data_IF_529489787323
#
_entry.id   IF_529489787323
#
_cell.length_a   1.000
_cell.length_b   1.000
_cell.length_c   1.000
_cell.angle_alpha   90.00
_cell.angle_beta   90.00
_cell.angle_gamma   90.00
#
_symmetry.space_group_name_H-M   'P 1'
#
loop_
_entity.id
_entity.type
_entity.pdbx_description
1 polymer ?
#
# COMPACT_ATOMS: atom_id res chain seq x y z
N UNK A 1 23.97 9.68 26.82
CA UNK A 1 23.72 9.24 25.38
C UNK A 1 22.41 8.51 24.87
N UNK A 2 21.64 8.72 24.31
CA UNK A 2 20.59 8.03 23.93
C UNK A 2 21.34 7.14 22.76
N UNK A 3 20.86 5.74 22.97
CA UNK A 3 21.37 3.99 22.05
C UNK A 3 20.90 4.62 20.42
N UNK A 4 22.09 4.19 19.44
CA UNK A 4 21.67 4.25 18.32
C UNK A 4 20.36 3.75 17.58
N UNK A 5 19.80 2.86 18.42
CA UNK A 5 19.03 1.95 18.31
C UNK A 5 17.79 2.13 19.35
N UNK A 6 16.79 1.69 19.24
CA UNK A 6 15.49 1.20 19.55
C UNK A 6 15.04 -0.16 19.41
N UNK A 7 14.54 -1.12 19.78
CA UNK A 7 13.80 -2.21 19.76
C UNK A 7 12.42 -1.62 19.66
N UNK A 8 11.98 -2.44 18.21
CA UNK A 8 10.46 -1.98 18.65
C UNK A 8 9.77 -4.26 18.40
N UNK A 9 9.24 -4.33 19.41
CA UNK A 9 8.67 -5.63 19.57
C UNK A 9 8.16 -6.38 17.69
N UNK A 10 8.39 -7.38 16.99
CA UNK A 10 7.96 -8.17 16.35
C UNK A 10 6.10 -8.14 16.07
N UNK A 11 5.93 -8.47 15.27
CA UNK A 11 5.09 -8.65 14.97
C UNK A 11 4.47 -10.33 16.01
N UNK A 12 3.31 -10.19 16.40
CA UNK A 12 3.04 -11.89 17.06
C UNK A 12 2.89 -12.97 15.91
N UNK A 13 3.80 -13.64 16.17
CA UNK A 13 4.36 -14.53 14.97
C UNK A 13 4.22 -16.23 15.34
N UNK A 14 4.24 -17.13 14.85
CA UNK A 14 4.58 -18.76 14.92
C UNK A 14 5.99 -18.42 15.50
N UNK A 15 6.81 -19.26 16.46
CA UNK A 15 8.24 -19.20 16.36
C UNK A 15 8.92 -19.89 15.23
N UNK A 16 9.48 -18.79 15.16
CA UNK A 16 11.16 -18.94 13.91
C UNK A 16 10.70 -18.29 13.05
N UNK A 17 9.34 -17.21 12.70
CA UNK A 17 8.89 -16.40 11.54
C UNK A 17 9.77 -15.34 12.51
N UNK A 18 10.19 -14.54 11.24
CA UNK A 18 10.92 -13.34 11.58
C UNK A 18 10.98 -12.24 10.23
N UNK A 19 10.95 -10.84 10.65
CA UNK A 19 11.11 -9.70 9.73
C UNK A 19 11.96 -9.85 9.00
N UNK A 20 11.84 -9.94 7.72
CA UNK A 20 12.94 -9.93 6.60
C UNK A 20 12.91 -8.63 5.81
N UNK A 21 11.68 -8.07 5.54
CA UNK A 21 12.25 -6.70 4.41
C UNK A 21 11.39 -5.76 5.73
N UNK A 22 11.74 -4.36 5.33
CA UNK A 22 10.62 -3.32 5.74
C UNK A 22 10.73 -2.20 4.36
N UNK A 23 9.60 -1.82 4.34
CA UNK A 23 9.12 -0.20 3.33
C UNK A 23 8.71 0.55 4.24
N UNK A 24 9.53 1.81 3.82
CA UNK A 24 8.43 2.73 4.00
C UNK A 24 7.58 3.96 2.95
N UNK A 25 6.98 4.78 3.78
CA UNK A 25 6.40 6.00 2.51
C UNK A 25 7.28 6.83 2.39
N UNK A 26 7.45 7.59 1.34
CA UNK A 26 8.12 9.04 1.37
C UNK A 26 8.05 9.89 1.94
N UNK A 27 7.11 9.76 3.06
CA UNK A 27 6.59 11.08 3.59
C UNK A 27 6.63 10.47 5.02
N UNK A 28 7.04 9.39 5.60
CA UNK A 28 7.12 8.68 6.94
C UNK A 28 5.52 8.70 7.81
N UNK A 29 4.64 8.51 6.71
CA UNK A 29 3.62 8.00 7.42
C UNK A 29 3.36 6.11 7.34
N UNK A 30 3.70 5.71 6.17
CA UNK A 30 3.69 4.70 6.32
C UNK A 30 4.93 3.25 6.66
N UNK A 31 4.86 2.39 7.43
CA UNK A 31 5.52 1.55 7.55
C UNK A 31 4.87 0.07 7.69
N UNK A 32 5.68 -0.46 6.54
CA UNK A 32 5.43 -2.03 5.85
C UNK A 32 6.51 -2.74 5.89
N UNK A 33 6.25 -4.18 6.55
CA UNK A 33 7.12 -5.11 6.20
C UNK A 33 6.93 -6.52 6.34
N UNK A 34 7.73 -7.49 5.43
CA UNK A 34 7.52 -8.78 4.69
C UNK A 34 8.31 -9.70 5.99
N UNK A 35 7.73 -10.92 6.26
CA UNK A 35 8.18 -11.34 7.13
C UNK A 35 9.04 -13.09 6.77
N UNK A 36 9.62 -13.79 7.32
CA UNK A 36 10.32 -15.07 6.34
C UNK A 36 9.81 -15.98 5.74
N UNK A 37 7.89 -15.78 5.96
CA UNK A 37 6.95 -16.60 5.36
C UNK A 37 6.06 -15.76 4.25
N UNK A 38 6.35 -14.97 3.61
CA UNK A 38 5.54 -13.50 3.03
C UNK A 38 4.63 -13.20 3.35
N UNK A 39 4.62 -13.08 4.69
CA UNK A 39 3.45 -12.60 5.36
C UNK A 39 3.59 -10.95 5.61
N UNK A 40 2.67 -10.18 5.30
CA UNK A 40 2.64 -8.60 4.81
C UNK A 40 2.19 -8.01 6.70
N UNK A 41 3.12 -7.34 6.94
CA UNK A 41 2.74 -6.59 8.40
C UNK A 41 2.54 -4.92 8.03
N UNK A 42 1.96 -4.38 8.39
CA UNK A 42 2.28 -2.86 8.71
C UNK A 42 1.73 -2.50 10.25
N UNK A 43 2.76 -1.14 10.46
CA UNK A 43 3.02 -0.85 11.41
C UNK A 43 1.74 0.07 11.92
N UNK A 44 0.93 0.33 12.69
CA UNK A 44 -0.15 1.19 13.19
C UNK A 44 0.40 2.43 14.35
N UNK A 45 -0.54 3.57 14.12
CA UNK A 45 -0.41 4.19 14.76
C UNK A 45 0.59 5.58 14.95
N UNK A 46 1.51 5.34 13.74
CA UNK A 46 2.54 6.47 13.44
C UNK A 46 1.92 7.64 12.98
N UNK A 47 2.47 8.84 14.02
CA UNK A 47 1.94 10.15 13.64
C UNK A 47 3.43 10.76 14.10
N UNK A 48 3.09 12.32 13.89
CA UNK A 48 4.64 13.23 14.19
C UNK A 48 4.69 13.21 15.65
N UNK A 49 3.61 12.78 16.62
CA UNK A 49 4.51 12.74 18.54
C UNK A 49 4.92 11.30 18.53
N UNK A 50 4.02 10.39 17.40
CA UNK A 50 4.42 9.12 17.86
C UNK A 50 5.10 8.26 16.62
N UNK A 51 6.22 8.67 16.09
CA UNK A 51 7.12 8.10 14.73
C UNK A 51 7.36 6.99 14.60
N UNK A 52 7.42 5.84 16.21
CA UNK A 52 7.18 4.32 16.57
C UNK A 52 6.59 4.03 15.75
N UNK A 53 5.39 4.30 15.60
CA UNK A 53 4.31 3.57 16.11
C UNK A 53 3.97 2.94 17.00
N UNK A 54 2.27 2.51 16.92
CA UNK A 54 1.82 1.55 18.44
C UNK A 54 1.87 -0.23 18.62
N UNK A 55 1.59 -0.39 17.22
CA UNK A 55 1.55 -1.95 16.91
C UNK A 55 1.68 -2.29 15.84
N UNK A 56 1.91 -3.67 15.86
CA UNK A 56 1.53 -4.45 14.44
C UNK A 56 0.53 -5.03 14.31
N UNK A 57 0.41 -5.27 12.79
CA UNK A 57 -0.86 -5.57 12.35
C UNK A 57 -0.96 -6.44 11.21
N UNK A 58 -1.25 -7.78 11.19
CA UNK A 58 -1.27 -8.85 9.80
C UNK A 58 -2.25 -8.08 8.85
N UNK A 59 -1.61 -7.90 7.93
CA UNK A 59 -2.78 -7.90 6.42
C UNK A 59 -2.72 -8.79 6.00
N UNK A 60 -4.13 -9.40 5.91
CA UNK A 60 -5.19 -10.58 5.22
C UNK A 60 -4.35 -10.67 3.26
N UNK A 61 -4.63 -11.70 2.88
CA UNK A 61 -4.89 -11.61 1.75
C UNK A 61 -4.25 -12.05 0.31
N UNK A 62 -3.02 -11.99 0.68
CA UNK A 62 -1.98 -12.50 -0.54
C UNK A 62 -0.34 -12.84 0.17
N UNK A 63 0.28 -13.35 -0.12
CA UNK A 63 1.76 -13.61 0.21
C UNK A 63 2.74 -12.50 -0.71
N UNK A 64 3.23 -11.73 -0.22
CA UNK A 64 4.38 -10.48 -0.73
C UNK A 64 5.68 -11.03 -0.55
N UNK A 65 6.62 -10.92 -1.97
CA UNK A 65 7.80 -11.02 -1.85
C UNK A 65 8.54 -9.58 -2.17
N UNK A 66 7.97 -8.61 -2.57
CA UNK A 66 8.46 -7.46 -2.31
C UNK A 66 7.51 -6.44 -2.31
N UNK A 67 7.23 -5.61 -1.62
CA UNK A 67 6.70 -4.16 -1.71
C UNK A 67 6.99 -3.01 -2.39
N UNK A 68 6.38 -1.77 -2.72
CA UNK A 68 6.79 -0.74 -2.80
C UNK A 68 5.51 0.43 -2.54
N UNK A 69 6.26 1.66 -1.50
CA UNK A 69 5.03 2.89 -1.37
C UNK A 69 5.05 4.00 -1.64
N UNK A 70 4.66 4.36 -2.50
CA UNK A 70 4.07 5.87 -2.65
C UNK A 70 3.89 6.77 -1.27
N UNK A 71 2.93 7.65 -1.56
CA UNK A 71 2.60 8.68 -0.34
C UNK A 71 1.23 8.33 -0.55
N UNK A 72 0.86 7.45 -0.78
CA UNK A 72 -0.86 6.84 -1.01
C UNK A 72 -0.90 6.00 -1.00
N UNK A 73 -0.23 4.74 -1.71
CA UNK A 73 -0.69 3.20 -2.29
C UNK A 73 0.91 2.79 -1.76
N UNK A 74 0.09 1.27 -1.92
CA UNK A 74 0.81 -0.09 -1.35
C UNK A 74 0.66 -0.84 -2.10
N UNK A 75 2.03 -1.11 -2.87
CA UNK A 75 1.92 -1.99 -3.88
C UNK A 75 2.67 -3.48 -3.46
N UNK A 76 2.28 -4.30 -3.60
CA UNK A 76 2.78 -6.23 -3.42
C UNK A 76 3.04 -6.63 -5.02
N UNK A 77 4.19 -7.63 -5.42
CA UNK A 77 4.65 -8.16 -5.61
C UNK A 77 4.22 -9.96 -5.45
N UNK A 78 3.51 -10.20 -5.91
CA UNK A 78 3.35 -11.98 -5.25
C UNK A 78 4.34 -12.87 -5.56
N UNK A 79 4.68 -14.32 -4.41
CA UNK A 79 6.23 -15.20 -5.63
C UNK A 79 5.55 -15.56 -6.46
N UNK A 80 4.41 -15.92 -7.20
CA UNK A 80 4.25 -16.08 -8.88
C UNK A 80 4.24 -15.06 -9.89
N UNK A 81 4.73 -13.47 -9.41
CA UNK A 81 5.00 -12.27 -10.38
C UNK A 81 3.42 -11.87 -10.33
N UNK A 82 2.35 -12.10 -9.98
CA UNK A 82 0.96 -11.23 -10.07
C UNK A 82 1.69 -9.73 -8.90
N UNK A 83 0.93 -8.84 -9.41
CA UNK A 83 1.21 -7.26 -8.85
C UNK A 83 -0.07 -7.29 -8.48
N UNK A 84 -0.14 -6.38 -7.41
CA UNK A 84 -1.51 -6.04 -6.58
C UNK A 84 -1.26 -4.77 -6.12
N UNK A 85 -2.41 -3.91 -5.76
CA UNK A 85 -2.40 -2.63 -4.70
C UNK A 85 -2.92 -2.76 -3.69
N UNK A 86 -3.20 -2.48 -2.98
CA UNK A 86 -4.01 -2.21 -1.37
C UNK A 86 -4.74 -1.14 -1.14
N UNK A 87 -5.88 -1.17 -1.37
CA UNK A 87 -6.93 -0.33 -1.39
C UNK A 87 -7.54 0.29 0.40
N UNK A 88 -8.35 1.11 0.35
CA UNK A 88 -8.36 1.44 1.70
C UNK A 88 -7.83 2.20 2.80
N UNK A 89 -6.02 2.30 2.09
CA UNK A 89 -4.90 2.83 3.00
C UNK A 89 -5.57 4.02 3.63
N UNK A 90 -4.99 4.14 4.63
CA UNK A 90 -5.15 6.02 5.69
C UNK A 90 -4.90 6.08 6.60
N UNK A 91 -4.92 7.16 7.41
CA UNK A 91 -4.34 7.45 8.37
C UNK A 91 -4.94 6.69 9.84
N UNK A 92 -6.53 6.39 9.23
CA UNK A 92 -7.02 5.48 10.10
C UNK A 92 -7.33 4.48 10.48
N UNK A 93 -6.59 3.71 9.01
CA UNK A 93 -6.98 2.17 8.67
C UNK A 93 -5.56 2.01 7.83
N UNK A 94 -4.53 1.81 8.36
CA UNK A 94 -3.07 2.17 7.95
C UNK A 94 -2.73 0.32 6.91
N UNK A 95 -3.77 -0.51 7.78
CA UNK A 95 -3.78 -1.64 6.85
C UNK A 95 -4.91 -1.89 5.51
N UNK A 96 -5.32 -0.78 5.69
CA UNK A 96 -6.59 -0.85 4.32
C UNK A 96 -7.39 -1.67 4.59
N UNK A 97 -8.17 -2.10 3.24
CA UNK A 97 -9.58 -3.13 3.07
C UNK A 97 -8.95 -4.31 2.31
N UNK A 98 -8.59 -4.02 1.25
CA UNK A 98 -8.49 -5.15 0.22
C UNK A 98 -7.27 -5.04 -0.58
N UNK A 99 -6.69 -6.39 -1.16
CA UNK A 99 -5.98 -6.48 -2.29
C UNK A 99 -6.86 -6.51 -3.32
N UNK A 100 -6.54 -5.93 -4.45
CA UNK A 100 -6.77 -5.92 -6.07
C UNK A 100 -5.83 -5.91 -6.91
N UNK A 101 -5.49 -7.34 -7.52
CA UNK A 101 -4.55 -7.89 -8.54
C UNK A 101 -4.93 -6.94 -10.07
N UNK A 102 -3.78 -7.07 -10.42
CA UNK A 102 -3.72 -5.96 -11.65
C UNK A 102 -2.89 -7.06 -12.57
N UNK A 103 -3.61 -6.60 -14.15
CA UNK A 103 -3.04 -8.02 -14.96
C UNK A 103 -1.83 -8.12 -15.42
N UNK A 104 -1.48 -9.14 -15.66
CA UNK A 104 0.05 -9.02 -16.06
C UNK A 104 0.54 -9.82 -14.82
N UNK A 105 2.28 -10.21 -15.05
CA UNK A 105 3.47 -10.40 -14.68
C UNK A 105 4.54 -9.87 -14.38
N UNK A 106 5.10 -9.49 -13.07
CA UNK A 106 6.18 -8.66 -12.98
C UNK A 106 7.46 -9.85 -12.25
N UNK A 107 8.51 -8.89 -12.98
CA UNK A 107 9.54 -9.98 -11.74
C UNK A 107 10.30 -8.98 -10.92
N UNK A 108 9.68 -7.59 -10.88
CA UNK A 108 10.44 -6.48 -10.53
C UNK A 108 9.50 -5.33 -10.27
N UNK A 109 9.26 -4.20 -9.70
CA UNK A 109 9.08 -3.26 -9.80
C UNK A 109 9.20 -2.05 -8.60
N UNK A 110 8.84 -0.93 -8.61
CA UNK A 110 8.73 0.38 -8.14
C UNK A 110 7.81 1.26 -8.16
N UNK A 111 7.57 1.87 -7.44
CA UNK A 111 6.16 3.01 -7.50
C UNK A 111 7.23 4.64 -7.06
N UNK A 112 6.97 5.60 -7.73
CA UNK A 112 7.50 6.92 -7.18
C UNK A 112 6.79 7.73 -5.91
N UNK A 113 7.12 8.59 -5.35
CA UNK A 113 6.41 9.65 -4.65
C UNK A 113 5.05 9.98 -4.79
N UNK A 114 5.28 10.32 -6.11
CA UNK A 114 3.54 11.01 -7.02
C UNK A 114 2.37 9.65 -7.86
N UNK A 115 2.88 8.32 -7.10
CA UNK A 115 1.91 6.79 -8.39
C UNK A 115 2.18 6.69 -8.97
N UNK A 116 3.40 7.09 -9.88
CA UNK A 116 4.00 6.41 -11.12
C UNK A 116 4.78 5.20 -10.65
N UNK A 117 4.13 3.98 -10.89
CA UNK A 117 4.72 2.84 -10.78
C UNK A 117 5.01 2.14 -12.28
N UNK A 118 6.51 1.78 -12.08
CA UNK A 118 7.31 0.97 -13.12
C UNK A 118 7.15 -0.12 -12.53
N UNK A 119 7.80 -1.55 -13.86
CA UNK A 119 7.73 -2.62 -13.68
C UNK A 119 8.94 -3.13 -14.62
N UNK A 120 9.64 -4.07 -14.47
CA UNK A 120 10.20 -5.44 -15.47
C UNK A 120 9.16 -6.62 -15.50
N UNK A 121 8.65 -6.64 -16.69
CA UNK A 121 7.86 -7.84 -16.88
C UNK A 121 8.71 -8.89 -17.66
N UNK A 122 8.18 -10.30 -17.75
CA UNK A 122 9.12 -11.41 -18.58
C UNK A 122 8.88 -11.09 -20.12
N UNK A 123 10.29 -10.95 -20.76
CA UNK A 123 11.30 -11.26 -20.35
C UNK A 123 12.10 -10.63 -20.07
N UNK A 124 11.78 -9.19 -19.58
CA UNK A 124 13.03 -7.82 -19.03
C UNK A 124 12.40 -6.68 -19.78
N UNK A 125 11.22 -6.39 -20.09
CA UNK A 125 10.97 -5.25 -20.73
C UNK A 125 10.34 -4.34 -19.81
N UNK A 126 10.71 -2.94 -19.67
CA UNK A 126 10.22 -1.75 -19.05
C UNK A 126 8.44 -1.73 -19.22
N UNK A 127 7.84 -1.92 -18.11
CA UNK A 127 6.54 -1.31 -18.03
C UNK A 127 6.47 -0.03 -17.07
N UNK A 128 5.59 0.85 -18.10
CA UNK A 128 5.40 1.75 -17.11
C UNK A 128 3.60 1.64 -17.37
N UNK A 129 2.76 1.98 -15.79
CA UNK A 129 1.26 1.37 -15.97
C UNK A 129 0.68 3.16 -15.87
N UNK A 130 -0.13 3.49 -17.27
CA UNK A 130 -0.41 4.57 -17.65
C UNK A 130 -1.95 5.62 -16.74
N UNK A 131 -2.30 4.02 -16.22
CA UNK A 131 -3.85 4.54 -15.27
C UNK A 131 -3.20 5.07 -13.97
N UNK A 132 -3.97 6.40 -14.14
CA UNK A 132 -3.92 7.15 -12.82
C UNK A 132 -5.19 6.73 -11.69
N UNK A 133 -4.61 6.56 -10.73
CA UNK A 133 -5.29 6.09 -9.37
C UNK A 133 -6.30 8.01 -9.12
N UNK A 134 -7.77 7.91 -9.40
CA UNK A 134 -8.14 9.31 -9.04
C UNK A 134 -8.14 8.62 -7.64
N UNK A 135 -7.97 9.95 -6.64
CA UNK A 135 -8.22 10.22 -5.48
C UNK A 135 -9.66 10.91 -5.21
N UNK A 136 -10.92 10.31 -4.58
CA UNK A 136 -12.38 11.01 -3.97
C UNK A 136 -11.55 11.74 -2.95
N UNK A 137 -11.12 12.97 -3.64
CA UNK A 137 -11.34 14.07 -1.92
C UNK A 137 -12.50 13.97 -2.10
N UNK A 138 -12.93 13.73 -0.35
CA UNK A 138 -14.05 13.95 0.11
C UNK A 138 -13.40 15.48 0.38
N UNK A 139 -14.04 16.17 -0.82
CA UNK A 139 -14.39 17.50 -0.62
C UNK A 139 -15.47 17.97 -0.30
N UNK A 140 -16.01 18.05 1.21
CA UNK A 140 -16.80 18.50 2.29
C UNK A 140 -17.77 19.64 0.97
N UNK A 141 -19.27 19.14 1.01
CA UNK A 141 -19.86 20.38 -0.01
C UNK A 141 -19.99 20.84 0.76
N UNK A 142 -19.97 22.06 1.02
CA UNK A 142 -20.55 23.35 1.59
C UNK A 142 -22.05 23.56 1.32
N UNK A 143 -22.79 23.50 2.59
CA UNK A 143 -24.29 23.60 2.14
C UNK A 143 -24.91 24.46 1.14
N UNK A 144 -25.70 24.13 0.35
CA UNK A 144 -26.83 24.66 -0.58
C UNK A 144 -27.05 23.39 -1.28
N UNK A 145 -28.16 22.71 -1.12
CA UNK A 145 -29.57 22.67 -2.28
C UNK A 145 -29.39 21.91 -3.21
N UNK A 146 -31.06 20.66 -3.46
CA UNK A 146 -30.65 20.21 -4.29
C UNK A 146 -30.86 18.82 -4.52
N UNK A 147 -31.32 17.38 -4.77
CA UNK A 147 -30.88 16.22 -4.69
C UNK A 147 -31.15 15.69 -6.27
N UNK A 148 -30.19 14.93 -6.43
CA UNK A 148 -29.70 14.66 -7.96
C UNK A 148 -30.13 13.78 -8.85
N UNK A 149 -31.03 13.75 -9.73
CA UNK A 149 -31.35 12.34 -10.34
C UNK A 149 -30.64 11.40 -10.89
N UNK A 150 -31.69 10.04 -10.57
CA UNK A 150 -31.14 8.64 -10.82
C UNK A 150 -30.12 8.50 -11.94
N UNK A 151 -29.87 9.53 -13.03
CA UNK A 151 -29.27 8.98 -13.92
C UNK A 151 -28.13 9.92 -14.28
N UNK A 152 -27.66 10.55 -13.22
CA UNK A 152 -25.74 10.58 -13.62
C UNK A 152 -24.79 9.76 -13.10
N UNK A 153 -25.21 8.92 -12.94
CA UNK A 153 -24.74 7.50 -12.27
C UNK A 153 -23.85 6.51 -13.09
N UNK A 154 -24.41 6.85 -14.24
CA UNK A 154 -23.62 5.51 -15.70
C UNK A 154 -22.96 5.78 -16.38
N UNK A 155 -22.79 7.41 -16.41
CA UNK A 155 -21.53 7.38 -17.37
C UNK A 155 -19.58 8.25 -16.86
N UNK A 156 -19.25 7.31 -15.61
CA UNK A 156 -18.02 7.86 -15.58
C UNK A 156 -17.06 6.21 -16.11
N UNK A 157 -17.32 5.89 -16.61
CA UNK A 157 -16.21 4.63 -16.81
C UNK A 157 -16.05 4.91 -18.49
N UNK A 158 -14.95 5.43 -18.66
CA UNK A 158 -14.04 5.81 -20.00
C UNK A 158 -12.14 5.59 -19.66
N UNK A 159 -12.24 4.43 -20.00
CA UNK A 159 -10.78 3.81 -20.14
C UNK A 159 -9.58 4.93 -20.88
N UNK A 160 -8.84 5.44 -20.47
CA UNK A 160 -7.62 6.18 -21.02
C UNK A 160 -5.88 4.89 -20.71
#
# INVERSE_FOLDING_TARGET
MLPAWIMIEPPVQPAGVTLVSVHSSPNDQMLWALDSRWNVHVRAGITEEMPVGIAWEHVPGLQACQLALSTRTVWARCPNGDLARRYGVTDKNPAGDYWKKIPGNVTCFTVTSSDELWAVGPPGYLLQRLTRTFSHSHGAPSSHATPPHPEDLEDEWEVI
#
